data_IF_987554013436
#
_entry.id   IF_987554013436
#
_cell.length_a   1.000
_cell.length_b   1.000
_cell.length_c   1.000
_cell.angle_alpha   90.00
_cell.angle_beta   90.00
_cell.angle_gamma   90.00
#
_symmetry.space_group_name_H-M   'P 1'
#
loop_
_entity.id
_entity.type
_entity.pdbx_description
1 polymer ?
#
# COMPACT_ATOMS: atom_id res chain seq x y z
N UNK A 1 16.03 46.47 26.89
CA UNK A 1 17.15 47.20 25.94
C UNK A 1 18.18 45.82 25.86
N UNK A 2 18.97 45.99 25.02
CA UNK A 2 19.66 45.15 24.70
C UNK A 2 19.53 43.76 24.59
N UNK A 3 20.36 42.41 23.72
CA UNK A 3 21.18 43.10 22.16
C UNK A 3 21.63 41.35 22.46
N UNK A 4 21.50 40.63 21.19
CA UNK A 4 21.80 39.65 21.09
C UNK A 4 23.14 39.27 20.48
N UNK A 5 24.11 38.65 21.16
CA UNK A 5 25.50 38.37 20.78
C UNK A 5 25.62 37.00 19.59
N UNK A 6 26.50 36.93 18.41
CA UNK A 6 26.38 36.28 17.43
C UNK A 6 26.91 35.03 17.69
N UNK A 7 25.96 34.01 17.29
CA UNK A 7 26.26 32.65 17.45
C UNK A 7 26.79 31.98 15.86
N UNK A 8 27.64 31.41 15.41
CA UNK A 8 28.47 30.77 14.46
C UNK A 8 28.12 29.77 13.71
N UNK A 9 27.57 29.37 12.94
CA UNK A 9 26.95 28.60 12.45
C UNK A 9 27.76 27.47 12.17
N UNK A 10 27.73 26.10 12.97
CA UNK A 10 28.23 24.93 12.18
C UNK A 10 27.76 24.39 10.86
N UNK A 11 28.11 23.82 10.27
CA UNK A 11 27.69 23.22 8.58
C UNK A 11 26.68 21.72 9.02
N UNK A 12 25.73 21.30 8.53
CA UNK A 12 24.79 20.55 8.59
C UNK A 12 25.34 19.11 7.84
N UNK A 13 25.27 17.63 9.11
CA UNK A 13 25.30 16.59 7.76
C UNK A 13 24.90 16.30 6.20
N UNK A 14 25.92 15.55 5.54
CA UNK A 14 24.94 15.87 4.20
C UNK A 14 23.86 15.59 3.76
N UNK A 15 23.77 14.18 4.46
CA UNK A 15 22.41 13.57 4.31
C UNK A 15 21.88 13.74 5.58
N UNK A 16 21.69 14.75 6.20
CA UNK A 16 20.31 14.80 7.06
C UNK A 16 19.31 14.83 6.26
N UNK A 17 17.78 14.30 6.63
CA UNK A 17 16.54 14.54 6.19
C UNK A 17 16.30 16.05 5.91
N UNK A 18 16.54 16.96 7.11
CA UNK A 18 16.50 18.28 6.77
C UNK A 18 16.63 19.01 5.51
N UNK A 19 17.65 18.47 4.33
CA UNK A 19 17.63 18.93 2.89
C UNK A 19 17.02 18.00 1.95
N UNK A 20 15.66 17.56 2.36
CA UNK A 20 15.24 16.92 1.48
C UNK A 20 13.90 18.07 1.26
N UNK A 21 14.29 18.76 0.41
CA UNK A 21 13.58 19.56 -0.45
C UNK A 21 12.48 18.99 -0.96
N UNK A 22 11.66 18.22 -1.36
CA UNK A 22 10.27 17.37 -2.11
C UNK A 22 10.04 18.82 -3.14
N UNK A 23 10.77 18.47 -4.33
CA UNK A 23 11.06 19.01 -5.30
C UNK A 23 9.50 18.45 -6.21
N UNK A 24 9.02 19.35 -6.44
CA UNK A 24 7.44 18.60 -7.06
C UNK A 24 8.03 17.86 -8.26
N UNK A 25 7.55 16.51 -8.21
CA UNK A 25 8.20 15.77 -9.39
C UNK A 25 7.42 16.02 -10.74
N UNK A 26 8.23 15.39 -11.58
CA UNK A 26 8.24 16.63 -12.78
C UNK A 26 6.59 16.04 -13.60
N UNK A 27 5.37 16.46 -13.61
CA UNK A 27 4.20 16.09 -14.23
C UNK A 27 4.38 14.65 -15.57
N UNK A 28 4.96 14.99 -16.33
CA UNK A 28 5.55 14.69 -17.33
C UNK A 28 6.09 13.02 -16.39
N UNK A 29 6.81 13.18 -15.67
CA UNK A 29 7.25 11.50 -14.96
C UNK A 29 6.10 11.10 -14.24
N UNK A 30 5.32 11.93 -13.58
CA UNK A 30 3.95 11.18 -12.73
C UNK A 30 2.93 10.57 -13.86
N UNK A 31 3.04 11.17 -14.95
CA UNK A 31 1.91 11.26 -15.85
C UNK A 31 2.23 9.58 -17.05
N UNK A 32 3.50 9.14 -16.87
CA UNK A 32 4.18 8.40 -17.33
C UNK A 32 4.07 7.09 -16.34
N UNK A 33 4.44 7.09 -15.15
CA UNK A 33 3.90 6.20 -14.29
C UNK A 33 2.54 5.97 -14.33
N UNK A 34 1.73 6.81 -13.97
CA UNK A 34 0.37 6.17 -14.32
C UNK A 34 -0.56 5.94 -15.61
N UNK A 35 0.34 6.59 -16.45
CA UNK A 35 0.18 5.41 -17.85
C UNK A 35 0.67 3.70 -18.13
N UNK A 36 1.90 4.11 -17.08
CA UNK A 36 2.55 2.66 -17.31
C UNK A 36 1.62 1.68 -16.39
N UNK A 37 0.70 2.64 -15.28
CA UNK A 37 -0.20 1.78 -14.50
C UNK A 37 -1.09 1.17 -14.98
N UNK A 38 -1.54 1.86 -16.03
CA UNK A 38 -2.74 1.57 -16.98
C UNK A 38 -2.85 -0.13 -16.91
N UNK A 39 -4.25 -0.44 -16.40
CA UNK A 39 -4.58 -1.90 -16.82
C UNK A 39 -4.36 -2.59 -18.23
N UNK A 40 -3.95 -3.84 -19.01
CA UNK A 40 -3.82 -3.87 -20.47
C UNK A 40 -5.10 -3.61 -21.11
N UNK A 41 -6.38 -3.91 -20.43
CA UNK A 41 -7.82 -3.08 -21.42
C UNK A 41 -7.99 -2.05 -21.43
N UNK A 42 -6.96 -1.20 -21.19
CA UNK A 42 -6.53 0.45 -21.19
C UNK A 42 -5.82 0.86 -22.47
N UNK A 43 -5.06 -0.31 -22.64
CA UNK A 43 -3.94 -0.32 -23.65
C UNK A 43 -4.21 -1.19 -24.82
N UNK A 44 -4.72 -2.13 -24.67
CA UNK A 44 -5.35 -3.27 -26.24
C UNK A 44 -6.57 -3.49 -25.57
N UNK A 45 -7.48 -3.43 -27.29
CA UNK A 45 -9.02 -3.81 -27.47
C UNK A 45 -9.19 -4.76 -27.07
N UNK A 46 -8.22 -6.17 -27.10
CA UNK A 46 -8.10 -7.68 -26.71
C UNK A 46 -7.01 -8.07 -25.83
N UNK A 47 -7.27 -9.20 -25.57
CA UNK A 47 -6.49 -9.47 -25.30
C UNK A 47 -5.03 -10.07 -25.52
N UNK A 48 -3.90 -9.70 -25.58
CA UNK A 48 -2.72 -9.99 -26.38
C UNK A 48 -1.99 -11.41 -25.69
N UNK A 49 -2.37 -12.17 -24.69
CA UNK A 49 -1.37 -13.18 -24.57
C UNK A 49 -2.57 -14.46 -23.49
N UNK A 50 -2.45 -15.66 -23.41
CA UNK A 50 -3.36 -16.58 -23.15
C UNK A 50 -3.43 -16.02 -20.99
N UNK A 51 -2.30 -15.64 -20.53
CA UNK A 51 -2.37 -15.67 -19.23
C UNK A 51 -3.23 -13.56 -19.02
N UNK A 52 -3.51 -13.20 -19.91
CA UNK A 52 -4.31 -11.70 -20.00
C UNK A 52 -5.44 -11.97 -19.62
N UNK A 53 -5.72 -13.22 -20.79
CA UNK A 53 -6.97 -13.65 -21.15
C UNK A 53 -7.85 -13.85 -19.11
N UNK A 54 -6.85 -14.66 -18.71
CA UNK A 54 -7.68 -14.85 -17.26
C UNK A 54 -7.99 -13.09 -16.42
N UNK A 55 -9.13 -12.74 -15.92
CA UNK A 55 -9.09 -11.37 -15.57
C UNK A 55 -9.07 -10.21 -16.24
N UNK A 56 -9.10 -10.42 -17.58
CA UNK A 56 -9.53 -9.83 -18.72
C UNK A 56 -10.62 -8.81 -18.36
N UNK A 57 -11.55 -9.46 -18.38
CA UNK A 57 -13.09 -8.84 -17.45
C UNK A 57 -13.31 -9.34 -15.86
N UNK A 58 -12.38 -8.21 -15.47
CA UNK A 58 -12.27 -8.10 -13.64
C UNK A 58 -13.83 -8.10 -13.43
N UNK A 59 -14.67 -7.35 -13.82
CA UNK A 59 -16.13 -6.98 -13.71
C UNK A 59 -16.96 -8.31 -13.34
N UNK A 60 -17.00 -8.40 -11.92
CA UNK A 60 -18.46 -9.42 -11.90
C UNK A 60 -19.50 -9.57 -13.50
N UNK A 61 -19.81 -10.28 -13.76
CA UNK A 61 -21.33 -10.39 -14.53
C UNK A 61 -22.73 -10.29 -13.62
N UNK A 62 -22.45 -10.69 -12.46
CA UNK A 62 -23.68 -10.60 -11.45
C UNK A 62 -22.77 -9.31 -10.60
N UNK A 63 -23.53 -8.64 -10.01
CA UNK A 63 -22.96 -7.76 -8.36
C UNK A 63 -23.25 -8.63 -7.98
N UNK A 64 -22.37 -8.88 -6.95
CA UNK A 64 -22.01 -9.68 -5.69
C UNK A 64 -22.64 -8.35 -4.78
N UNK A 65 -24.05 -9.04 -4.63
CA UNK A 65 -24.57 -8.36 -3.03
C UNK A 65 -23.58 -9.05 -1.51
N UNK A 66 -22.81 -8.11 -1.49
CA UNK A 66 -21.80 -8.28 -0.39
C UNK A 66 -22.32 -8.16 1.32
N UNK A 67 -23.12 -7.47 1.29
CA UNK A 67 -23.89 -6.52 2.25
C UNK A 67 -24.54 -7.83 2.68
N UNK A 68 -25.11 -8.45 1.99
CA UNK A 68 -26.46 -9.67 2.66
C UNK A 68 -25.87 -10.53 3.42
N UNK A 69 -25.57 -10.93 5.03
CA UNK A 69 -25.03 -11.64 5.29
C UNK A 69 -25.85 -13.03 5.54
N UNK A 70 -26.71 -13.06 5.08
CA UNK A 70 -27.58 -14.29 4.60
C UNK A 70 -26.67 -15.34 3.39
N UNK A 71 -26.46 -14.69 2.69
CA UNK A 71 -25.62 -14.87 1.16
C UNK A 71 -23.95 -15.20 1.98
N UNK A 72 -23.37 -14.67 2.53
CA UNK A 72 -22.30 -13.90 2.36
C UNK A 72 -21.50 -14.21 3.79
N UNK A 73 -20.89 -15.59 3.69
CA UNK A 73 -20.13 -15.81 5.11
C UNK A 73 -18.35 -16.06 5.17
N UNK A 74 -18.18 -14.37 5.06
CA UNK A 74 -16.81 -13.92 4.70
C UNK A 74 -16.14 -14.59 6.18
N UNK A 75 -14.74 -15.37 6.25
CA UNK A 75 -14.40 -15.48 7.52
C UNK A 75 -13.61 -13.68 7.98
N UNK A 76 -15.23 -13.63 9.31
CA UNK A 76 -14.06 -12.23 9.84
C UNK A 76 -13.40 -12.84 11.27
N UNK A 77 -12.58 -11.75 11.52
CA UNK A 77 -11.49 -12.24 13.36
C UNK A 77 -11.96 -11.31 14.11
N UNK A 78 -12.76 -11.78 15.09
CA UNK A 78 -13.28 -10.87 16.52
C UNK A 78 -11.70 -10.89 17.51
N UNK A 79 -11.91 -9.79 18.36
CA UNK A 79 -10.78 -9.94 19.29
C UNK A 79 -10.69 -11.26 20.13
N UNK A 80 -11.57 -11.85 20.61
CA UNK A 80 -11.70 -13.23 21.10
C UNK A 80 -10.52 -14.15 20.40
N UNK A 81 -10.55 -14.36 19.02
CA UNK A 81 -10.43 -15.12 18.07
C UNK A 81 -8.72 -14.45 17.70
N UNK A 82 -8.58 -13.30 17.43
CA UNK A 82 -7.22 -12.60 17.11
C UNK A 82 -6.55 -13.18 18.72
N UNK A 83 -7.11 -12.96 20.08
CA UNK A 83 -6.54 -13.38 21.08
C UNK A 83 -5.89 -15.07 21.12
N UNK A 84 -6.81 -15.76 21.11
CA UNK A 84 -6.77 -17.41 20.98
C UNK A 84 -5.84 -17.68 20.14
N UNK A 85 -5.42 -16.92 18.67
CA UNK A 85 -4.27 -17.21 18.20
C UNK A 85 -3.46 -16.79 18.51
N UNK A 86 -3.51 -15.79 19.10
CA UNK A 86 -1.94 -15.63 19.87
C UNK A 86 -1.44 -15.75 21.03
N UNK A 87 -2.44 -16.40 21.73
CA UNK A 87 -1.94 -17.82 22.96
C UNK A 87 -1.62 -18.78 22.51
N UNK A 88 -1.91 -19.09 21.01
CA UNK A 88 -1.66 -20.71 20.74
C UNK A 88 -0.25 -20.59 20.39
N UNK A 89 -0.02 -19.45 19.19
CA UNK A 89 1.43 -18.74 18.85
C UNK A 89 2.78 -18.93 19.78
N UNK A 90 2.05 -18.55 21.21
CA UNK A 90 3.24 -18.04 22.41
C UNK A 90 3.43 -19.44 22.64
N UNK A 91 2.49 -20.66 22.67
CA UNK A 91 2.86 -21.85 23.21
C UNK A 91 3.62 -22.85 22.39
N UNK A 92 3.88 -22.22 21.29
CA UNK A 92 4.89 -22.89 20.02
C UNK A 92 6.27 -22.23 19.95
N UNK A 93 6.57 -21.39 20.70
CA UNK A 93 8.17 -20.80 20.69
C UNK A 93 8.68 -21.45 22.19
N UNK A 94 7.68 -22.10 22.83
CA UNK A 94 8.22 -22.28 24.54
C UNK A 94 8.32 -24.15 24.11
N UNK A 95 7.59 -25.05 23.39
CA UNK A 95 8.13 -26.13 22.92
C UNK A 95 9.24 -26.28 22.24
N UNK A 96 10.33 -24.97 21.32
CA UNK A 96 11.34 -25.43 20.85
C UNK A 96 12.69 -24.71 21.39
N UNK A 97 12.37 -24.97 22.76
CA UNK A 97 13.27 -24.85 23.63
C UNK A 97 13.90 -26.26 24.13
#
# INVERSE_FOLDING_TARGET
>A
MKSIESVHRITRKPMSWHDNLEEPADARFLNLIHHAAQGPRKKYPEAQTENQEIGWDSEPLIDPERSDHRLNYFRVYNDITLYKAKMWSLGEDDRHK
#
